data_IF_196816721090
#
_entry.id   IF_196816721090
#
_cell.length_a   1.000
_cell.length_b   1.000
_cell.length_c   1.000
_cell.angle_alpha   90.00
_cell.angle_beta   90.00
_cell.angle_gamma   90.00
#
_symmetry.space_group_name_H-M   'P 1'
#
loop_
_entity.id
_entity.type
_entity.pdbx_description
1 polymer ?
#
# COMPACT_ATOMS: atom_id res chain seq x y z
N UNK A 1 -16.64 -3.18 -31.66
CA UNK A 1 -15.75 -2.53 -30.48
C UNK A 1 -16.68 -1.58 -29.68
N UNK A 2 -16.89 -2.20 -28.33
CA UNK A 2 -17.24 -0.88 -27.14
C UNK A 2 -16.30 -1.27 -26.31
N UNK A 3 -16.46 0.58 -25.86
CA UNK A 3 -15.52 0.98 -24.96
C UNK A 3 -15.94 1.02 -24.09
N UNK A 4 -14.92 0.40 -22.78
CA UNK A 4 -15.39 0.42 -21.00
C UNK A 4 -15.08 1.34 -20.55
N UNK A 5 -14.63 0.97 -19.18
CA UNK A 5 -13.54 2.16 -18.44
C UNK A 5 -12.68 2.64 -19.24
N UNK A 6 -12.53 3.73 -18.34
CA UNK A 6 -11.15 5.00 -18.69
C UNK A 6 -10.56 4.95 -17.74
N UNK A 7 -9.16 4.77 -17.52
CA UNK A 7 -8.57 4.91 -16.43
C UNK A 7 -7.57 5.78 -16.59
N UNK A 8 -6.86 6.98 -15.77
CA UNK A 8 -6.28 8.13 -16.10
C UNK A 8 -4.81 7.89 -14.41
N UNK A 9 -3.93 7.14 -14.82
CA UNK A 9 -3.07 7.19 -13.81
C UNK A 9 -2.08 8.14 -14.72
N UNK A 10 -1.67 9.64 -13.18
CA UNK A 10 -0.61 10.13 -13.00
C UNK A 10 -0.07 10.50 -12.09
N UNK A 11 1.39 10.16 -12.49
CA UNK A 11 2.42 10.08 -11.51
C UNK A 11 2.93 11.18 -11.00
N UNK A 12 3.69 11.43 -10.18
CA UNK A 12 4.41 12.65 -9.76
C UNK A 12 5.55 11.84 -8.89
N UNK A 13 6.84 12.33 -9.29
CA UNK A 13 7.82 11.46 -8.63
C UNK A 13 8.48 12.61 -7.28
N UNK A 14 8.99 11.61 -6.46
CA UNK A 14 9.51 12.36 -5.28
C UNK A 14 11.37 12.38 -5.06
N UNK A 15 11.78 13.20 -5.09
CA UNK A 15 13.30 13.18 -5.11
C UNK A 15 13.92 13.54 -3.80
N UNK A 16 13.02 13.55 -2.80
CA UNK A 16 13.97 13.63 -1.57
C UNK A 16 12.69 13.46 -0.73
N UNK A 17 13.40 13.20 0.60
CA UNK A 17 12.49 13.12 1.78
C UNK A 17 13.24 13.87 3.25
N UNK A 18 12.51 14.01 4.34
CA UNK A 18 12.98 14.68 5.45
C UNK A 18 12.13 14.87 6.20
N UNK A 19 12.64 15.12 7.85
CA UNK A 19 12.34 14.63 8.55
C UNK A 19 11.38 16.37 9.07
N UNK A 20 10.30 17.02 9.29
CA UNK A 20 9.74 17.52 9.72
C UNK A 20 8.38 17.98 11.18
N UNK A 21 7.81 18.60 11.06
CA UNK A 21 6.79 19.13 12.24
C UNK A 21 5.68 18.61 11.80
N UNK A 22 5.75 18.53 10.22
CA UNK A 22 4.45 17.58 9.70
C UNK A 22 4.79 16.99 8.83
N UNK A 23 3.33 16.50 7.99
CA UNK A 23 3.63 15.37 7.27
C UNK A 23 2.68 15.84 5.46
N UNK A 24 3.64 16.32 4.76
CA UNK A 24 3.51 16.86 3.56
C UNK A 24 4.19 16.69 2.35
N UNK A 25 3.18 16.24 1.50
CA UNK A 25 3.85 15.91 0.14
C UNK A 25 3.63 17.06 -0.74
N UNK A 26 4.59 18.24 -1.66
CA UNK A 26 4.71 19.44 -2.34
C UNK A 26 4.41 18.43 -3.88
N UNK A 27 4.37 18.95 -4.67
CA UNK A 27 3.58 18.79 -6.56
C UNK A 27 5.36 18.54 -7.05
N UNK A 28 5.74 19.38 -6.21
CA UNK A 28 8.00 19.44 -6.95
C UNK A 28 8.16 17.99 -6.34
N UNK A 29 7.85 17.33 -5.39
CA UNK A 29 8.25 16.04 -4.96
C UNK A 29 8.98 15.98 -3.78
N UNK A 30 9.23 16.97 -2.81
CA UNK A 30 9.49 17.49 -1.98
C UNK A 30 8.78 16.55 -0.69
N UNK A 31 9.09 15.43 -0.37
CA UNK A 31 8.01 14.80 0.61
C UNK A 31 8.72 14.99 2.86
N UNK A 32 8.00 15.53 3.58
CA UNK A 32 8.06 15.71 4.66
C UNK A 32 7.61 14.65 5.48
N UNK A 33 8.04 13.75 6.34
CA UNK A 33 7.60 12.79 7.68
C UNK A 33 7.72 13.46 9.03
N UNK A 34 6.60 13.47 9.47
CA UNK A 34 6.54 13.98 10.86
C UNK A 34 6.46 12.55 11.66
N UNK A 35 7.20 12.11 12.54
CA UNK A 35 7.46 11.19 13.62
C UNK A 35 6.42 11.10 14.54
N UNK A 36 6.26 12.15 14.80
CA UNK A 36 5.01 12.60 16.12
C UNK A 36 3.69 12.09 15.55
N UNK A 37 3.49 11.94 14.45
CA UNK A 37 2.01 11.12 14.09
C UNK A 37 1.89 9.56 14.78
N UNK A 38 2.96 9.12 14.68
CA UNK A 38 2.92 7.96 14.92
C UNK A 38 2.16 7.92 16.99
N UNK A 39 2.24 8.71 17.26
CA UNK A 39 1.57 9.18 18.67
C UNK A 39 0.10 9.24 18.62
N UNK A 40 -0.62 10.00 17.82
CA UNK A 40 -1.87 10.26 17.45
C UNK A 40 -2.70 9.10 16.78
N UNK A 41 -1.61 8.51 16.06
CA UNK A 41 -1.99 7.27 15.27
C UNK A 41 -2.13 5.71 16.46
N UNK A 42 -1.48 5.87 17.33
CA UNK A 42 -1.33 5.00 18.10
C UNK A 42 -2.14 4.83 19.24
N UNK A 43 -3.01 6.13 19.79
CA UNK A 43 -3.88 6.13 20.63
C UNK A 43 -5.11 5.99 19.99
N UNK A 44 -5.15 5.72 18.80
CA UNK A 44 -6.77 4.96 18.22
C UNK A 44 -6.81 3.53 17.70
N UNK A 45 -5.60 3.06 18.32
CA UNK A 45 -5.16 1.95 18.04
C UNK A 45 -4.82 0.51 19.16
N UNK A 46 -5.99 0.38 19.82
CA UNK A 46 -5.70 -0.60 21.06
C UNK A 46 -4.60 -2.05 21.01
N UNK A 47 -4.44 -1.99 19.73
CA UNK A 47 -3.80 -3.39 19.74
C UNK A 47 -2.26 -3.56 19.81
N UNK A 48 -1.57 -1.89 18.60
CA UNK A 48 -0.40 -1.16 18.95
C UNK A 48 0.24 -0.81 20.37
N UNK A 49 1.34 -1.82 20.29
CA UNK A 49 1.96 -1.47 21.48
C UNK A 49 3.02 -0.02 20.79
N UNK A 50 3.81 0.08 19.89
CA UNK A 50 4.14 1.47 19.62
C UNK A 50 4.51 1.08 18.13
N UNK A 51 4.27 2.41 17.49
CA UNK A 51 4.60 2.90 15.86
C UNK A 51 5.62 3.64 15.52
N UNK A 52 7.07 3.06 15.02
CA UNK A 52 8.11 3.74 14.80
C UNK A 52 8.06 4.21 13.13
N UNK A 53 8.41 5.27 12.95
CA UNK A 53 8.41 5.79 11.00
C UNK A 53 9.77 6.75 11.16
N UNK A 54 9.96 5.67 10.27
CA UNK A 54 11.68 6.10 9.86
C UNK A 54 11.95 6.12 8.18
N UNK A 55 12.35 7.04 7.40
CA UNK A 55 13.05 7.58 6.19
C UNK A 55 14.41 6.63 6.05
N UNK A 56 14.56 5.85 5.29
CA UNK A 56 15.32 4.85 4.79
C UNK A 56 15.58 5.31 3.04
N UNK A 57 17.04 5.72 3.32
CA UNK A 57 17.42 6.13 2.08
C UNK A 57 18.14 5.33 1.06
N UNK A 58 18.06 5.40 -0.53
CA UNK A 58 18.64 4.20 -1.10
C UNK A 58 19.89 3.58 -0.65
N UNK A 59 20.70 4.01 -0.03
CA UNK A 59 22.14 3.30 0.57
C UNK A 59 22.29 2.83 1.67
N UNK A 60 20.59 2.82 2.39
CA UNK A 60 21.22 2.54 3.85
C UNK A 60 19.98 1.09 4.41
N UNK A 61 20.27 0.31 2.95
CA UNK A 61 19.32 -0.78 3.02
C UNK A 61 19.93 -1.89 3.86
N UNK A 62 21.21 -1.77 4.44
CA UNK A 62 22.06 -2.20 5.18
C UNK A 62 21.55 -2.38 6.63
N UNK A 63 20.26 -2.79 6.72
CA UNK A 63 20.10 -2.42 8.12
C UNK A 63 18.59 -3.47 8.14
N UNK A 64 18.37 -4.40 9.81
CA UNK A 64 17.47 -4.61 9.99
C UNK A 64 16.47 -4.39 10.09
N UNK A 65 15.23 -5.31 9.39
CA UNK A 65 13.77 -5.08 8.82
C UNK A 65 12.99 -6.26 9.74
N UNK A 66 12.10 -5.77 10.36
CA UNK A 66 11.21 -6.98 10.83
C UNK A 66 10.16 -7.00 9.74
N UNK A 67 9.24 -7.91 10.03
CA UNK A 67 9.23 -9.11 8.78
C UNK A 67 8.12 -7.64 8.00
N UNK A 68 7.92 -7.74 6.58
CA UNK A 68 7.55 -6.78 5.27
C UNK A 68 6.09 -7.61 5.76
N UNK A 69 5.09 -6.69 6.03
CA UNK A 69 3.22 -7.34 5.80
C UNK A 69 2.88 -6.51 4.64
N UNK A 70 3.45 -5.35 3.96
CA UNK A 70 3.01 -4.70 3.25
C UNK A 70 4.11 -4.03 2.07
N UNK A 71 3.87 -3.54 0.75
CA UNK A 71 4.86 -2.78 0.25
C UNK A 71 3.54 -1.46 -0.37
N UNK A 72 3.55 -0.84 0.11
CA UNK A 72 2.19 0.40 0.20
C UNK A 72 2.67 1.20 -1.03
N UNK A 73 2.01 1.35 -2.39
CA UNK A 73 2.05 2.69 -3.02
C UNK A 73 1.47 3.56 -2.19
N UNK A 74 2.00 5.32 -2.14
CA UNK A 74 0.97 6.34 -2.17
C UNK A 74 0.32 7.08 -3.12
N UNK A 75 -0.99 5.92 -3.30
CA UNK A 75 -1.78 6.34 -4.52
C UNK A 75 -3.36 6.89 -4.07
N UNK A 76 -4.11 7.84 -5.01
CA UNK A 76 -4.91 8.18 -4.50
C UNK A 76 -6.56 8.54 -5.58
N UNK A 77 -7.31 8.20 -5.31
CA UNK A 77 -8.63 8.48 -6.07
C UNK A 77 -9.09 9.92 -6.17
N UNK A 78 -8.78 10.93 -7.39
CA UNK A 78 -9.05 11.82 -7.67
C UNK A 78 -10.42 12.12 -8.19
N UNK A 79 -10.96 11.59 -8.93
CA UNK A 79 -12.22 11.45 -9.21
C UNK A 79 -12.28 9.69 -9.80
N UNK A 80 -13.81 9.30 -10.00
CA UNK A 80 -14.08 8.19 -10.24
C UNK A 80 -14.08 6.93 -8.90
N UNK A 81 -13.98 6.06 -8.96
CA UNK A 81 -13.90 4.74 -8.49
C UNK A 81 -12.58 3.97 -8.69
N UNK A 82 -12.28 3.49 -8.01
CA UNK A 82 -10.51 2.47 -8.13
C UNK A 82 -11.25 1.74 -9.64
N UNK A 83 -10.42 1.22 -10.89
CA UNK A 83 -10.40 1.05 -11.96
C UNK A 83 -11.25 2.27 -13.34
N UNK A 84 -11.65 2.98 -13.21
CA UNK A 84 -12.22 4.05 -13.67
C UNK A 84 -11.49 5.84 -13.19
N UNK A 85 -11.68 6.62 -13.95
CA UNK A 85 -11.72 8.35 -14.37
C UNK A 85 -10.08 8.59 -13.89
N UNK A 86 -9.32 9.10 -12.56
CA UNK A 86 -8.47 9.44 -12.64
C UNK A 86 -7.62 9.47 -10.82
N UNK A 87 -6.32 8.81 -11.06
CA UNK A 87 -5.54 8.12 -10.28
C UNK A 87 -4.21 8.98 -10.15
N UNK A 88 -4.02 9.72 -9.03
CA UNK A 88 -2.61 10.09 -8.66
C UNK A 88 -2.07 9.31 -8.08
N UNK A 89 -0.70 8.94 -8.05
CA UNK A 89 0.09 8.00 -7.47
C UNK A 89 1.72 8.90 -7.21
N UNK A 90 2.33 8.26 -6.49
CA UNK A 90 3.66 8.89 -6.20
C UNK A 90 4.86 7.86 -6.45
N UNK A 91 5.68 8.33 -7.55
CA UNK A 91 6.96 7.45 -7.57
C UNK A 91 8.09 7.34 -6.96
N UNK A 92 8.88 6.73 -6.95
CA UNK A 92 10.28 7.19 -6.06
C UNK A 92 10.30 6.97 -4.64
N UNK A 93 9.26 6.52 -3.94
CA UNK A 93 8.98 6.51 -2.64
C UNK A 93 8.02 5.38 -2.39
N UNK A 94 8.23 4.09 -1.67
CA UNK A 94 6.71 3.34 -1.09
C UNK A 94 7.03 3.16 0.54
N UNK A 95 6.12 3.23 0.87
CA UNK A 95 5.89 2.69 2.75
C UNK A 95 5.76 1.02 2.67
N UNK A 96 6.79 0.93 3.78
CA UNK A 96 7.35 -0.69 4.21
C UNK A 96 6.88 -0.70 5.50
N UNK A 97 4.93 -1.21 5.37
CA UNK A 97 4.76 -1.76 6.66
C UNK A 97 5.42 -2.99 7.26
N UNK A 98 6.11 -2.46 8.39
CA UNK A 98 6.58 -4.26 8.92
C UNK A 98 5.99 -4.31 10.49
N UNK A 99 6.15 -5.36 11.01
CA UNK A 99 5.55 -5.98 11.95
C UNK A 99 5.94 -7.01 13.10
N UNK A 100 5.77 -6.78 13.90
CA UNK A 100 6.15 -8.07 15.02
C UNK A 100 5.34 -7.64 16.58
N UNK A 101 5.45 -8.64 17.15
CA UNK A 101 4.71 -9.06 18.36
C UNK A 101 5.59 -8.70 19.58
N UNK A 102 4.99 -8.18 20.42
CA UNK A 102 5.88 -7.62 22.21
C UNK A 102 6.54 -9.07 22.28
N UNK A 103 6.42 -10.46 22.25
CA UNK A 103 7.04 -11.49 22.21
C UNK A 103 8.32 -11.96 21.57
N UNK A 104 8.09 -11.12 20.58
CA UNK A 104 9.33 -11.08 19.57
C UNK A 104 9.14 -12.04 18.05
N UNK A 105 7.93 -12.60 18.17
CA UNK A 105 6.70 -13.49 16.92
C UNK A 105 6.73 -12.19 16.15
N UNK A 106 7.53 -12.67 14.56
CA UNK A 106 7.41 -11.84 13.12
C UNK A 106 6.15 -12.14 12.95
N UNK A 107 5.08 -10.78 12.50
CA UNK A 107 3.97 -11.14 12.25
C UNK A 107 3.69 -10.81 11.00
N UNK A 108 2.65 -12.27 9.83
CA UNK A 108 2.65 -12.37 8.94
C UNK A 108 4.04 -13.42 8.20
N UNK A 109 4.81 -14.12 8.74
CA UNK A 109 5.75 -13.91 8.48
C UNK A 109 6.42 -15.99 7.53
N UNK A 110 5.51 -15.94 6.85
CA UNK A 110 5.57 -17.32 6.43
C UNK A 110 6.50 -17.16 5.02
N UNK A 111 7.07 -15.71 4.46
CA UNK A 111 7.96 -15.67 3.32
C UNK A 111 9.10 -15.07 3.98
N UNK A 112 9.14 -15.52 5.31
CA UNK A 112 10.80 -15.01 6.08
C UNK A 112 11.19 -13.67 5.65
N UNK A 113 10.60 -12.25 5.54
CA UNK A 113 11.03 -11.21 4.97
C UNK A 113 11.79 -9.97 6.23
N UNK A 114 11.92 -11.23 7.55
CA UNK A 114 12.76 -10.43 8.59
C UNK A 114 14.52 -10.65 8.12
N UNK A 115 15.24 -9.90 9.00
CA UNK A 115 16.19 -9.83 8.05
C UNK A 115 17.04 -8.39 7.68
N UNK A 116 18.18 -8.36 6.80
CA UNK A 116 18.88 -7.49 6.53
C UNK A 116 18.06 -7.32 5.05
N UNK A 117 17.23 -6.06 5.04
CA UNK A 117 16.20 -5.12 4.24
C UNK A 117 17.11 -5.68 2.67
N UNK A 118 18.23 -5.25 2.54
CA UNK A 118 18.76 -5.55 1.17
C UNK A 118 18.44 -7.07 0.58
N UNK A 119 18.87 -7.94 1.14
CA UNK A 119 17.95 -9.70 0.94
C UNK A 119 16.85 -9.95 0.78
N UNK A 120 15.80 -8.81 1.27
CA UNK A 120 14.64 -9.49 1.72
C UNK A 120 13.59 -8.99 0.43
N UNK A 121 13.44 -8.15 0.37
CA UNK A 121 12.86 -7.48 -1.56
C UNK A 121 13.18 -7.61 -2.86
N UNK A 122 12.69 -8.33 -3.22
CA UNK A 122 12.14 -8.50 -4.49
C UNK A 122 12.48 -7.22 -5.80
N UNK A 123 13.51 -6.31 -5.01
CA UNK A 123 13.07 -4.94 -5.55
C UNK A 123 12.87 -5.03 -7.41
N UNK A 124 12.65 -4.04 -7.74
CA UNK A 124 12.56 -3.88 -9.39
C UNK A 124 11.54 -4.53 -9.84
N UNK A 125 10.73 -5.33 -9.67
CA UNK A 125 9.73 -5.90 -10.24
C UNK A 125 8.00 -5.28 -10.07
N UNK A 126 6.94 -5.53 -10.40
CA UNK A 126 5.96 -4.86 -10.59
C UNK A 126 5.48 -5.32 -9.51
N UNK A 127 4.99 -3.84 -8.64
CA UNK A 127 4.37 -3.60 -7.10
C UNK A 127 5.64 -3.31 -6.52
N UNK A 128 6.48 -3.90 -6.50
CA UNK A 128 8.01 -3.16 -5.64
C UNK A 128 8.86 -2.27 -5.90
N UNK A 129 9.98 -1.68 -4.86
CA UNK A 129 10.06 -0.81 -4.73
C UNK A 129 11.73 -1.01 -5.63
N UNK A 130 12.34 0.54 -6.65
CA UNK A 130 13.50 0.36 -6.74
C UNK A 130 14.69 0.12 -5.74
N UNK A 131 16.00 -0.26 -6.42
CA UNK A 131 17.32 0.01 -5.34
C UNK A 131 17.66 1.12 -4.61
N UNK A 132 16.93 2.20 -5.95
CA UNK A 132 16.86 3.68 -5.71
C UNK A 132 15.86 4.64 -5.18
N UNK A 133 14.61 3.71 -5.26
CA UNK A 133 13.46 4.50 -4.43
C UNK A 133 13.70 5.25 -3.01
N UNK A 134 13.35 5.57 -2.33
CA UNK A 134 13.18 6.04 -1.15
C UNK A 134 12.19 5.28 -0.60
N UNK A 135 12.31 4.75 1.01
CA UNK A 135 11.68 3.95 2.13
C UNK A 135 10.97 4.61 2.84
N UNK A 136 9.25 4.52 3.60
CA UNK A 136 8.93 5.04 4.59
C UNK A 136 8.60 3.55 5.21
N UNK A 137 9.46 3.39 6.40
CA UNK A 137 9.30 2.19 7.11
C UNK A 137 8.80 2.85 8.40
N UNK A 138 7.42 2.10 8.32
CA UNK A 138 6.08 2.33 9.00
C UNK A 138 6.01 0.73 10.04
N UNK A 139 7.15 0.83 11.16
CA UNK A 139 7.61 -0.52 11.67
C UNK A 139 6.13 -0.24 13.34
N UNK A 140 5.61 -1.37 13.09
CA UNK A 140 4.27 -1.62 14.43
C UNK A 140 4.87 -2.86 15.27
N UNK A 141 4.78 -2.44 16.49
CA UNK A 141 4.72 -3.90 17.48
C UNK A 141 3.48 -3.64 17.96
N UNK A 142 2.78 -5.18 18.05
CA UNK A 142 1.83 -5.83 18.08
C UNK A 142 1.83 -5.86 19.83
N UNK A 143 0.74 -5.64 21.04
CA UNK A 143 0.54 -6.15 22.10
C UNK A 143 1.06 -7.47 22.46
N UNK A 144 1.48 -8.43 22.86
CA UNK A 144 1.50 -9.71 23.40
C UNK A 144 0.49 -10.30 22.55
N UNK A 145 0.64 -11.26 21.79
CA UNK A 145 -0.15 -12.75 21.41
C UNK A 145 -1.50 -12.12 20.47
N UNK A 146 -1.49 -10.71 20.38
CA UNK A 146 -2.19 -10.52 19.16
C UNK A 146 -1.89 -10.43 17.56
N UNK A 147 -0.76 -10.72 17.36
CA UNK A 147 -0.29 -11.27 16.06
C UNK A 147 -0.73 -12.55 15.46
N UNK A 148 -1.53 -13.17 16.10
CA UNK A 148 -1.97 -14.72 15.53
C UNK A 148 -3.25 -14.31 15.31
N UNK A 149 -4.46 -13.19 15.71
CA UNK A 149 -5.67 -13.10 15.51
C UNK A 149 -5.93 -12.04 14.45
N UNK A 150 -6.45 -12.15 13.68
CA UNK A 150 -6.97 -10.68 12.31
C UNK A 150 -6.94 -9.55 12.82
N UNK A 151 -7.34 -9.21 14.22
CA UNK A 151 -7.38 -7.91 14.37
C UNK A 151 -6.24 -7.53 14.97
N UNK A 152 -5.12 -8.14 15.04
CA UNK A 152 -3.63 -7.23 15.00
C UNK A 152 -2.99 -7.30 13.98
N UNK A 153 -2.99 -7.81 12.86
CA UNK A 153 -2.58 -7.31 11.51
C UNK A 153 -3.25 -6.74 10.99
N UNK A 154 -4.72 -6.75 11.30
CA UNK A 154 -5.65 -5.19 10.86
C UNK A 154 -5.51 -4.01 11.53
N UNK A 155 -5.22 -4.10 12.59
CA UNK A 155 -5.21 -3.06 13.30
C UNK A 155 -3.53 -2.08 12.63
N UNK A 156 -2.57 -3.19 12.23
CA UNK A 156 -1.15 -2.38 12.24
C UNK A 156 -1.63 -1.90 10.63
N UNK A 157 -2.13 -2.60 9.76
CA UNK A 157 -3.02 -2.06 8.35
C UNK A 157 -3.69 -0.63 8.49
N UNK A 158 -4.86 -0.69 9.06
CA UNK A 158 -5.33 0.42 9.07
C UNK A 158 -4.42 1.35 9.97
N UNK A 159 -3.86 1.28 11.00
CA UNK A 159 -2.49 2.69 11.10
C UNK A 159 -2.13 3.08 10.15
N UNK A 160 -1.36 2.23 9.15
CA UNK A 160 -0.60 2.34 8.30
C UNK A 160 -1.36 3.45 7.44
N UNK A 161 -2.19 3.20 6.59
CA UNK A 161 -3.59 3.21 6.10
C UNK A 161 -3.37 4.65 6.36
N UNK A 162 -4.25 4.66 7.47
CA UNK A 162 -4.12 6.42 8.09
C UNK A 162 -3.17 7.15 7.90
N UNK A 163 -1.97 6.89 7.84
CA UNK A 163 -0.64 7.38 7.61
C UNK A 163 -0.37 7.67 6.57
N UNK A 164 -0.88 7.05 5.27
CA UNK A 164 -0.71 7.15 4.11
C UNK A 164 -1.92 8.20 3.64
N UNK A 165 -2.88 7.99 3.94
CA UNK A 165 -3.97 8.75 4.04
C UNK A 165 -4.09 10.49 4.29
N UNK A 166 -3.00 10.74 5.16
CA UNK A 166 -2.55 12.18 5.19
C UNK A 166 -1.81 12.85 3.80
N UNK A 167 -1.11 11.49 3.43
CA UNK A 167 -0.61 12.35 1.96
C UNK A 167 -1.48 11.81 0.88
N UNK A 168 -2.22 10.86 0.53
CA UNK A 168 -3.51 10.97 -0.49
C UNK A 168 -4.37 11.98 -0.23
N UNK A 169 -4.66 12.93 0.66
CA UNK A 169 -5.42 13.77 0.51
C UNK A 169 -5.05 15.02 0.22
N UNK A 170 -3.46 15.33 0.28
CA UNK A 170 -2.60 16.22 -0.14
C UNK A 170 -2.46 15.74 -1.78
N UNK A 171 -2.28 15.01 -2.24
CA UNK A 171 -2.47 14.60 -3.47
C UNK A 171 -3.74 15.17 -4.66
N UNK A 172 -4.67 14.34 -3.96
CA UNK A 172 -6.20 14.69 -4.16
C UNK A 172 -6.15 16.44 -5.20
N UNK A 173 -5.61 17.42 -4.52
CA UNK A 173 -5.21 18.54 -4.74
C UNK A 173 -4.21 18.76 -5.55
N UNK A 174 -3.05 18.23 -5.95
CA UNK A 174 -2.27 18.48 -6.83
C UNK A 174 -3.31 18.92 -8.58
N UNK A 175 -2.63 19.75 -8.92
CA UNK A 175 -2.51 19.93 -10.02
C UNK A 175 -2.35 18.77 -11.22
N UNK A 176 -3.32 18.11 -11.53
CA UNK A 176 -2.67 16.50 -12.75
C UNK A 176 -1.55 17.35 -13.84
N UNK A 177 -1.85 18.35 -13.97
CA UNK A 177 -1.04 19.16 -15.26
C UNK A 177 0.71 18.93 -15.15
N UNK A 178 0.82 19.26 -13.86
CA UNK A 178 2.41 19.00 -13.24
C UNK A 178 2.79 17.20 -13.26
N UNK A 179 2.07 16.40 -13.97
CA UNK A 179 2.33 15.15 -13.56
C UNK A 179 3.95 14.58 -14.16
N UNK A 180 4.69 13.87 -13.51
CA UNK A 180 6.08 13.62 -14.71
C UNK A 180 5.07 12.41 -15.30
N UNK A 181 4.79 11.53 -14.92
CA UNK A 181 4.18 10.91 -16.21
C UNK A 181 2.40 11.12 -16.23
N UNK A 182 1.98 10.17 -16.88
CA UNK A 182 0.72 10.12 -17.55
C UNK A 182 0.39 8.99 -18.77
N UNK A 183 -0.44 8.03 -17.99
CA UNK A 183 -0.89 6.77 -18.32
C UNK A 183 -2.25 6.50 -18.46
N UNK A 184 -2.74 6.35 -19.52
CA UNK A 184 -4.57 6.48 -19.88
C UNK A 184 -4.48 4.84 -20.46
N UNK A 185 -5.39 4.56 -19.72
CA UNK A 185 -5.84 2.83 -20.34
C UNK A 185 -7.69 3.12 -20.75
N UNK A 186 -7.71 2.46 -21.66
CA UNK A 186 -9.08 2.28 -22.24
C UNK A 186 -9.47 0.89 -22.53
N UNK A 187 -10.61 0.93 -21.97
CA UNK A 187 -10.86 -0.85 -21.98
C UNK A 187 -11.61 -0.82 -23.25
N UNK A 188 -11.64 -1.75 -23.77
CA UNK A 188 -12.74 -1.99 -25.42
C UNK A 188 -12.86 -3.50 -25.33
N UNK A 189 -13.86 -3.61 -25.68
CA UNK A 189 -14.75 -4.89 -25.19
C UNK A 189 -14.95 -5.41 -26.55
N UNK A 190 -14.60 -6.76 -27.14
CA UNK A 190 -15.36 -7.43 -28.62
C UNK A 190 -16.46 -8.16 -28.46
N UNK A 191 -17.26 -8.23 -28.69
CA UNK A 191 -18.24 -8.96 -28.05
C UNK A 191 -18.63 -10.44 -28.80
N UNK A 192 -17.86 -10.53 -29.96
CA UNK A 192 -17.91 -11.31 -30.81
C UNK A 192 -16.84 -12.69 -31.15
N UNK A 193 -15.79 -12.22 -29.67
CA UNK A 193 -14.68 -12.86 -28.99
C UNK A 193 -14.62 -13.42 -28.00
N UNK A 194 -14.13 -14.54 -27.79
CA UNK A 194 -13.84 -15.66 -26.33
C UNK A 194 -13.20 -14.46 -25.44
N UNK A 195 -13.71 -13.97 -24.16
CA UNK A 195 -12.81 -13.77 -23.36
C UNK A 195 -11.73 -14.70 -22.67
N UNK A 196 -10.63 -13.98 -22.35
CA UNK A 196 -9.57 -14.40 -21.75
C UNK A 196 -9.24 -14.21 -20.32
N UNK A 197 -9.39 -15.06 -18.89
CA UNK A 197 -9.26 -14.53 -18.10
C UNK A 197 -7.55 -14.85 -17.33
N UNK A 198 -7.28 -14.19 -16.70
CA UNK A 198 -6.26 -14.10 -15.98
C UNK A 198 -6.62 -14.95 -14.40
N UNK A 199 -6.75 -16.31 -13.79
CA UNK A 199 -6.91 -16.25 -12.83
C UNK A 199 -5.62 -16.21 -11.56
N UNK A 200 -5.75 -15.21 -10.50
CA UNK A 200 -5.03 -15.38 -9.73
C UNK A 200 -5.43 -15.48 -8.38
N UNK A 201 -4.81 -16.99 -7.49
CA UNK A 201 -5.04 -17.12 -6.42
C UNK A 201 -4.50 -16.46 -5.05
N UNK A 202 -5.40 -16.27 -4.06
CA UNK A 202 -4.83 -15.62 -3.32
C UNK A 202 -5.12 -16.22 -1.76
N UNK A 203 -4.03 -15.59 -0.95
CA UNK A 203 -3.90 -15.80 0.53
C UNK A 203 -5.84 -15.57 1.22
N UNK A 204 -6.72 -16.39 2.06
CA UNK A 204 -7.81 -16.75 2.43
C UNK A 204 -7.56 -17.38 3.80
N UNK A 205 -6.21 -17.58 4.20
CA UNK A 205 -6.04 -18.98 5.00
C UNK A 205 -5.95 -18.63 6.10
N UNK A 206 -7.17 -18.10 7.22
CA UNK A 206 -6.56 -17.86 8.77
C UNK A 206 -6.63 -16.22 9.06
N UNK A 207 -6.27 -16.00 9.72
CA UNK A 207 -6.34 -14.54 10.88
C UNK A 207 -5.17 -14.06 10.53
N UNK A 208 -4.22 -14.41 9.63
CA UNK A 208 -2.80 -13.68 8.96
C UNK A 208 -2.69 -13.50 7.73
N UNK A 209 -3.19 -14.53 7.18
CA UNK A 209 -3.06 -14.80 5.55
C UNK A 209 -4.36 -14.04 4.83
N UNK A 210 -4.77 -12.84 4.50
CA UNK A 210 -5.09 -12.55 4.20
C UNK A 210 -5.68 -11.45 2.62
N UNK A 211 -6.75 -11.46 1.88
CA UNK A 211 -6.56 -10.28 1.03
C UNK A 211 -7.72 -9.46 1.05
N UNK A 212 -7.35 -8.19 1.42
CA UNK A 212 -8.71 -7.04 0.49
C UNK A 212 -8.69 -6.76 -0.50
N UNK A 213 -10.62 -6.18 -0.88
CA UNK A 213 -10.44 -6.07 -2.31
C UNK A 213 -11.42 -4.66 -2.20
N UNK A 214 -11.41 -3.94 -3.20
CA UNK A 214 -12.30 -2.93 -3.07
C UNK A 214 -12.02 -1.63 -1.97
N UNK A 215 -11.07 -1.31 -1.86
CA UNK A 215 -10.43 0.05 -0.85
C UNK A 215 -10.86 0.87 -1.72
N UNK A 216 -11.28 1.86 -0.98
CA UNK A 216 -11.70 3.40 -1.22
C UNK A 216 -10.48 4.02 -1.84
N UNK A 217 -9.44 3.71 -1.46
CA UNK A 217 -8.69 4.10 -2.35
C UNK A 217 -7.92 2.96 -3.17
N UNK A 218 -6.56 3.28 -3.85
CA UNK A 218 -5.67 2.34 -5.18
C UNK A 218 -4.87 1.77 -3.60
N UNK A 219 -4.83 0.24 -3.31
CA UNK A 219 -4.33 -0.68 -2.28
C UNK A 219 -4.54 -0.06 -0.89
N UNK A 220 -5.98 1.08 -0.30
CA UNK A 220 -6.39 1.20 0.37
C UNK A 220 -6.87 0.35 1.57
N UNK A 221 -6.59 0.29 2.95
CA UNK A 221 -7.15 -0.56 3.48
C UNK A 221 -8.59 -0.48 4.19
N UNK A 222 -8.93 1.17 4.20
CA UNK A 222 -10.59 1.12 4.52
C UNK A 222 -11.14 1.16 3.14
N UNK A 223 -12.28 1.21 3.62
CA UNK A 223 -13.53 0.84 2.66
C UNK A 223 -13.13 -0.89 2.17
N UNK A 224 -12.57 -1.40 2.17
CA UNK A 224 -11.60 -2.33 1.66
C UNK A 224 -12.41 -3.76 2.33
N UNK A 225 -12.53 -4.95 2.07
CA UNK A 225 -14.03 -6.50 2.23
C UNK A 225 -12.48 -7.42 2.06
N UNK A 226 -12.69 -7.84 2.90
CA UNK A 226 -11.29 -9.25 3.43
C UNK A 226 -12.40 -10.49 2.53
N UNK A 227 -11.30 -10.91 1.46
CA UNK A 227 -11.93 -12.45 1.06
C UNK A 227 -12.41 -13.17 1.84
N UNK A 228 -12.12 -13.17 3.02
CA UNK A 228 -12.53 -14.08 4.04
C UNK A 228 -14.00 -14.19 4.18
N UNK A 229 -14.47 -12.61 4.44
CA UNK A 229 -15.40 -12.41 5.02
C UNK A 229 -16.25 -12.73 3.76
N UNK A 230 -15.73 -12.56 2.35
CA UNK A 230 -16.86 -12.74 0.85
C UNK A 230 -16.56 -14.33 0.88
N UNK A 231 -16.63 -15.25 1.87
CA UNK A 231 -16.35 -16.67 1.88
C UNK A 231 -15.30 -17.08 0.91
N UNK A 232 -14.31 -16.18 0.82
CA UNK A 232 -13.35 -17.50 -0.56
C UNK A 232 -13.85 -16.89 -1.90
N UNK A 233 -14.91 -16.41 -1.81
CA UNK A 233 -15.32 -16.99 -3.67
C UNK A 233 -15.04 -15.78 -4.52
N UNK A 234 -14.76 -16.55 -5.81
CA UNK A 234 -14.04 -15.67 -6.75
C UNK A 234 -14.73 -14.63 -7.32
N UNK A 235 -13.91 -13.61 -7.27
CA UNK A 235 -14.33 -11.87 -7.63
C UNK A 235 -13.96 -12.12 -9.00
N UNK A 236 -14.86 -11.46 -10.06
CA UNK A 236 -14.51 -11.08 -11.26
C UNK A 236 -13.91 -9.32 -10.83
N UNK A 237 -12.81 -8.95 -11.38
CA UNK A 237 -11.95 -7.92 -11.59
C UNK A 237 -11.37 -7.45 -13.19
N UNK A 238 -12.04 -6.16 -13.33
CA UNK A 238 -11.34 -5.38 -14.47
C UNK A 238 -9.76 -5.43 -14.83
N UNK A 239 -9.56 -5.19 -15.88
CA UNK A 239 -8.23 -5.09 -16.09
C UNK A 239 -7.88 -3.45 -15.44
N UNK A 240 -8.44 -2.84 -15.62
CA UNK A 240 -7.87 -1.04 -14.83
C UNK A 240 -8.17 -1.78 -13.66
N UNK A 241 -9.48 -2.33 -13.13
CA UNK A 241 -9.62 -2.29 -11.63
C UNK A 241 -8.02 -2.67 -11.22
N UNK A 242 -8.16 -4.02 -11.24
CA UNK A 242 -6.35 -4.57 -10.80
C UNK A 242 -4.99 -3.61 -11.26
N UNK A 243 -4.94 -3.01 -12.29
CA UNK A 243 -4.07 -1.51 -12.42
C UNK A 243 -4.24 -0.69 -11.34
N UNK A 244 -5.01 -0.41 -10.91
CA UNK A 244 -5.70 0.81 -10.31
C UNK A 244 -5.88 0.35 -8.51
N UNK A 245 -5.27 -0.41 -8.37
CA UNK A 245 -4.89 -1.66 -6.92
C UNK A 245 -6.37 -1.74 -6.22
N UNK A 246 -7.30 -2.23 -7.21
CA UNK A 246 -8.23 -3.21 -6.25
C UNK A 246 -8.26 -3.96 -5.05
N UNK A 247 -6.43 -4.65 -5.27
CA UNK A 247 -6.61 -5.75 -4.34
C UNK A 247 -5.55 -5.00 -3.72
N UNK A 248 -5.56 -5.39 -1.78
CA UNK A 248 -4.31 -5.17 -0.97
C UNK A 248 -4.38 -6.52 -0.19
N UNK A 249 -2.71 -7.32 -0.55
CA UNK A 249 -2.31 -8.08 0.27
C UNK A 249 -2.01 -7.67 2.09
N UNK A 250 -2.29 -8.54 3.00
CA UNK A 250 -2.46 -8.17 4.15
C UNK A 250 -1.27 -8.84 4.53
N UNK A 251 -0.32 -9.73 4.52
CA UNK A 251 0.54 -10.52 4.63
C UNK A 251 1.93 -10.43 3.96
#
# INVERSE_FOLDING_TARGET
>A
METGSRLEVRAFHVTDAAYGEENKITIDGHLTVCQETAKEILEKEPLIKSIDIRIILPDEHQQHTNTIMDVIPLSTKVLGKVGEGVTHTLTGVYVLLTGVDESGRQVCNFGASDGILADKIAWGRAGTPLETDLLISFDVVLKENTWADRPGPEAAHRACDTFCQIFRDQMKKFNGYKCTEKHVFQETYEPDRKDVYIVKEVSGQGAVYDTRMFGDEPCGFEGGHSVIDMGCMPALVTPNEFRDGVMRAMD
#
